data_IF_447277125922
#
_entry.id   IF_447277125922
#
_cell.length_a   1.000
_cell.length_b   1.000
_cell.length_c   1.000
_cell.angle_alpha   90.00
_cell.angle_beta   90.00
_cell.angle_gamma   90.00
#
_symmetry.space_group_name_H-M   'P 1'
#
loop_
_entity.id
_entity.type
_entity.pdbx_description
1 polymer ?
#
# COMPACT_ATOMS: atom_id res chain seq x y z
N UNK A 1 -16.87 -24.32 -21.26
CA UNK A 1 -16.82 -22.61 -21.00
C UNK A 1 -16.27 -22.30 -19.60
N UNK A 2 -14.98 -21.69 -20.40
CA UNK A 2 -13.76 -21.16 -19.20
C UNK A 2 -14.29 -19.84 -17.87
N UNK A 3 -14.80 -19.95 -17.06
CA UNK A 3 -14.60 -18.81 -15.82
C UNK A 3 -13.41 -18.04 -15.96
N UNK A 4 -13.41 -17.09 -16.71
CA UNK A 4 -12.25 -15.86 -16.39
C UNK A 4 -12.48 -15.71 -14.80
N UNK A 5 -11.73 -15.48 -13.96
CA UNK A 5 -11.84 -15.09 -12.82
C UNK A 5 -10.90 -13.77 -13.36
N UNK A 6 -11.50 -12.48 -13.65
CA UNK A 6 -10.50 -11.16 -13.75
C UNK A 6 -9.59 -10.92 -12.42
N UNK A 7 -8.75 -11.52 -12.43
CA UNK A 7 -7.96 -11.23 -11.18
C UNK A 7 -7.27 -9.76 -11.77
N UNK A 8 -8.21 -8.71 -10.76
CA UNK A 8 -7.83 -7.31 -10.41
C UNK A 8 -6.33 -7.18 -9.99
N UNK A 9 -5.35 -7.08 -11.16
CA UNK A 9 -3.93 -6.58 -10.74
C UNK A 9 -3.91 -5.03 -9.77
N UNK A 10 -3.91 -4.77 -8.39
CA UNK A 10 -3.93 -3.67 -8.05
C UNK A 10 -2.11 -3.40 -7.87
N UNK A 11 -1.66 -1.93 -8.38
CA UNK A 11 -0.67 -1.23 -8.09
C UNK A 11 -0.54 -0.75 -6.40
N UNK A 12 0.89 -1.26 -5.75
CA UNK A 12 1.07 -0.52 -4.97
C UNK A 12 2.21 -0.19 -4.64
N UNK A 13 2.53 1.16 -4.00
CA UNK A 13 3.74 2.03 -3.96
C UNK A 13 4.61 1.60 -3.07
N UNK A 14 5.44 0.34 -3.11
CA UNK A 14 6.21 0.10 -2.45
C UNK A 14 7.62 1.18 -2.62
N UNK A 15 7.64 1.30 -1.39
CA UNK A 15 8.79 2.91 -1.37
C UNK A 15 10.08 2.14 -1.05
N UNK A 16 10.53 2.48 -2.36
CA UNK A 16 11.87 1.78 -2.45
C UNK A 16 12.37 2.92 -3.62
N UNK A 17 13.44 3.66 -3.23
CA UNK A 17 14.02 5.08 -4.02
C UNK A 17 14.64 4.20 -5.38
N UNK A 18 14.11 4.66 -6.66
CA UNK A 18 15.35 5.01 -7.53
C UNK A 18 14.09 5.34 -8.61
N UNK A 19 13.99 6.57 -9.28
CA UNK A 19 13.31 7.39 -10.40
C UNK A 19 13.71 7.14 -11.82
N UNK A 20 12.95 6.00 -12.38
CA UNK A 20 12.97 6.15 -13.76
C UNK A 20 11.82 6.48 -14.44
N UNK A 21 12.71 7.36 -15.57
CA UNK A 21 11.62 8.23 -16.60
C UNK A 21 11.10 7.21 -17.27
N UNK A 22 9.84 6.71 -17.22
CA UNK A 22 8.95 6.33 -18.45
C UNK A 22 7.68 6.07 -18.13
N UNK A 23 6.42 6.37 -17.39
CA UNK A 23 4.85 6.31 -17.83
C UNK A 23 4.53 7.69 -17.27
N UNK A 24 3.74 8.31 -18.38
CA UNK A 24 3.67 9.17 -18.32
C UNK A 24 1.70 9.54 -17.66
N UNK A 25 1.52 8.00 -16.96
CA UNK A 25 0.87 8.14 -15.81
C UNK A 25 1.38 8.02 -14.68
N UNK A 26 1.54 8.95 -13.46
CA UNK A 26 1.24 8.92 -12.03
C UNK A 26 1.25 6.89 -11.67
N UNK A 27 1.45 6.76 -10.30
CA UNK A 27 1.14 5.58 -9.61
C UNK A 27 -0.58 5.27 -9.35
N UNK A 28 -1.18 4.72 -10.03
CA UNK A 28 -2.73 4.26 -10.36
C UNK A 28 -3.22 3.49 -9.36
N UNK A 29 -4.28 3.93 -9.10
CA UNK A 29 -5.24 2.78 -8.26
C UNK A 29 -6.31 2.14 -8.93
N UNK A 30 -5.43 0.97 -9.80
CA UNK A 30 -5.79 0.56 -10.60
C UNK A 30 -6.95 -0.81 -9.78
N UNK A 31 -8.52 -0.73 -10.20
CA UNK A 31 -9.50 -1.54 -9.94
C UNK A 31 -10.01 -0.79 -8.65
N UNK A 32 -9.41 0.27 -8.36
CA UNK A 32 -10.22 1.30 -7.39
C UNK A 32 -10.53 2.82 -7.72
N UNK A 33 -11.93 2.95 -6.99
CA UNK A 33 -12.12 4.78 -6.88
C UNK A 33 -10.53 5.43 -6.97
N UNK A 34 -10.18 6.79 -7.56
CA UNK A 34 -9.63 7.39 -7.62
C UNK A 34 -9.17 7.81 -6.09
N UNK A 35 -8.60 7.87 -6.01
CA UNK A 35 -7.85 8.12 -4.08
C UNK A 35 -8.14 7.54 -3.08
N UNK A 36 -9.22 6.15 -3.47
CA UNK A 36 -9.84 5.22 -2.37
C UNK A 36 -8.31 4.69 -1.90
N UNK A 37 -7.36 4.80 -2.30
CA UNK A 37 -6.15 4.29 -1.84
C UNK A 37 -4.54 5.04 -1.15
N UNK A 38 -5.34 6.45 -1.39
CA UNK A 38 -4.15 7.53 -1.00
C UNK A 38 -2.77 7.73 -2.09
N UNK A 39 -2.66 6.94 -3.10
CA UNK A 39 -1.26 6.53 -3.86
C UNK A 39 -0.48 8.08 -3.68
N UNK A 40 -1.70 8.81 -4.83
CA UNK A 40 -1.02 9.97 -5.61
C UNK A 40 -0.48 10.73 -4.16
N UNK A 41 -1.44 11.53 -3.38
CA UNK A 41 -1.11 12.01 -2.05
C UNK A 41 0.20 11.03 -1.29
N UNK A 42 0.77 9.78 -0.83
CA UNK A 42 1.46 8.83 -0.39
C UNK A 42 2.70 9.54 -1.60
N UNK A 43 2.67 9.41 -2.68
CA UNK A 43 3.99 9.42 -3.50
C UNK A 43 4.34 11.22 -3.34
N UNK A 44 3.56 11.92 -3.16
CA UNK A 44 3.66 13.07 -2.76
C UNK A 44 4.42 13.66 -1.27
N UNK A 45 4.37 12.81 -0.65
CA UNK A 45 4.62 13.16 0.74
C UNK A 45 3.16 13.61 2.01
N UNK A 46 2.25 13.82 0.84
CA UNK A 46 1.37 14.43 1.58
C UNK A 46 0.25 13.18 2.56
N UNK A 47 1.29 13.16 3.61
CA UNK A 47 0.51 11.78 4.70
C UNK A 47 -0.86 12.32 5.56
N UNK A 48 -1.23 13.42 5.20
CA UNK A 48 -2.30 14.22 6.27
C UNK A 48 -3.64 13.96 4.52
N UNK A 49 -3.75 14.18 3.60
CA UNK A 49 -4.50 13.89 2.46
C UNK A 49 -4.72 12.62 2.35
N UNK A 50 -3.37 11.68 1.96
CA UNK A 50 -3.08 10.16 2.20
C UNK A 50 -4.41 9.67 3.29
N UNK A 51 -4.23 10.08 4.69
CA UNK A 51 -4.61 9.36 5.79
C UNK A 51 -5.84 10.01 5.32
N UNK A 52 -6.52 11.35 5.50
CA UNK A 52 -8.00 10.88 5.26
C UNK A 52 -8.71 10.29 3.84
N UNK A 53 -7.86 10.29 3.17
CA UNK A 53 -8.54 9.51 2.23
C UNK A 53 -8.45 7.94 2.03
N UNK A 54 -7.66 7.24 2.77
CA UNK A 54 -7.70 5.93 3.62
C UNK A 54 -8.92 5.91 5.11
N UNK A 55 -8.95 6.95 5.47
CA UNK A 55 -10.01 6.72 6.71
C UNK A 55 -11.41 6.97 5.54
N UNK A 56 -12.05 7.80 4.87
CA UNK A 56 -13.31 8.02 4.07
C UNK A 56 -13.69 5.88 3.64
N UNK A 57 -12.63 5.47 3.30
CA UNK A 57 -13.07 4.21 3.09
C UNK A 57 -14.10 4.12 1.65
N UNK A 58 -13.82 4.73 1.23
CA UNK A 58 -14.80 5.23 -0.33
C UNK A 58 -14.69 3.73 -1.16
N UNK A 59 -15.60 2.98 -1.05
CA UNK A 59 -16.48 1.82 -1.93
C UNK A 59 -14.67 0.97 -1.46
N UNK A 60 -14.22 1.04 -0.39
CA UNK A 60 -12.74 0.13 0.06
C UNK A 60 -13.58 -0.48 1.47
N UNK A 61 -12.96 -1.65 1.41
CA UNK A 61 -13.10 -2.41 2.54
C UNK A 61 -12.19 -2.11 3.84
N UNK A 62 -13.03 -1.75 5.08
CA UNK A 62 -11.39 -1.48 6.05
C UNK A 62 -10.96 -2.53 6.51
N UNK A 63 -10.57 -4.11 5.63
CA UNK A 63 -9.70 -5.30 6.39
C UNK A 63 -9.11 -5.38 4.04
N UNK A 64 -9.58 -3.93 3.46
CA UNK A 64 -8.50 -4.32 2.57
C UNK A 64 -6.84 -4.55 2.50
N UNK A 65 -6.32 -5.13 1.83
CA UNK A 65 -4.98 -5.10 2.59
C UNK A 65 -4.43 -3.97 1.36
N UNK A 66 -4.67 -3.87 0.77
CA UNK A 66 -3.49 -2.63 -0.20
C UNK A 66 -3.75 -1.39 0.64
N UNK A 67 -5.28 -1.09 1.17
CA UNK A 67 -5.59 -0.13 2.26
C UNK A 67 -4.75 -0.41 3.39
N UNK A 68 -4.63 -0.91 3.86
CA UNK A 68 -4.00 -1.58 5.30
C UNK A 68 -2.34 -1.07 5.40
N UNK A 69 -1.56 -2.09 4.16
CA UNK A 69 -0.82 -1.20 3.68
C UNK A 69 -0.60 -0.10 3.66
N UNK A 70 -1.14 0.59 2.54
CA UNK A 70 -1.23 2.20 2.33
C UNK A 70 -1.34 3.08 4.12
N UNK A 71 -2.19 2.81 4.70
CA UNK A 71 -2.10 2.98 6.13
C UNK A 71 -0.94 2.96 6.90
N UNK A 72 -0.31 1.59 6.98
CA UNK A 72 1.10 1.23 7.50
C UNK A 72 1.99 2.47 6.79
N UNK A 73 1.99 2.06 5.66
CA UNK A 73 3.32 3.39 5.01
C UNK A 73 3.02 5.47 5.64
N UNK A 74 1.58 5.58 5.47
CA UNK A 74 1.01 6.81 6.22
C UNK A 74 1.48 6.81 7.50
N UNK A 75 1.62 5.90 8.11
CA UNK A 75 1.84 5.71 9.70
C UNK A 75 3.41 6.09 9.98
N UNK A 76 3.91 5.11 9.35
CA UNK A 76 5.70 4.93 9.12
C UNK A 76 6.64 6.03 8.97
N UNK A 77 5.50 7.03 7.69
CA UNK A 77 6.28 8.45 6.85
C UNK A 77 6.32 9.61 8.03
N UNK A 78 5.05 9.04 9.11
CA UNK A 78 4.89 10.38 10.14
C UNK A 78 5.23 9.62 11.09
N UNK A 79 6.27 8.77 11.66
CA UNK A 79 6.98 8.06 12.50
C UNK A 79 6.04 7.94 13.70
N UNK A 80 5.03 7.15 13.45
CA UNK A 80 3.95 6.58 13.93
C UNK A 80 4.71 5.05 14.34
N UNK A 81 5.60 4.33 14.63
CA UNK A 81 6.00 3.31 14.25
C UNK A 81 5.32 2.22 14.62
N UNK A 82 4.18 2.54 16.13
CA UNK A 82 3.37 1.49 16.45
C UNK A 82 2.13 1.15 16.04
N UNK A 83 1.56 2.27 14.80
CA UNK A 83 0.60 2.00 14.46
C UNK A 83 1.01 1.42 12.71
N UNK A 84 1.83 1.85 12.36
CA UNK A 84 2.54 1.41 10.82
C UNK A 84 2.91 -0.27 10.79
N UNK A 85 3.19 -0.89 12.31
CA UNK A 85 3.38 -2.37 12.64
C UNK A 85 1.95 -2.80 12.76
N UNK A 86 1.09 -2.21 13.67
CA UNK A 86 -0.17 -2.94 13.72
C UNK A 86 -1.28 -2.57 12.23
N UNK A 87 -0.88 -2.20 11.34
CA UNK A 87 -1.40 -1.94 9.94
C UNK A 87 -1.03 -3.20 8.99
N UNK A 88 0.29 -3.09 9.29
CA UNK A 88 0.96 -4.08 8.16
C UNK A 88 0.54 -5.71 9.00
N UNK A 89 0.50 -5.73 10.14
CA UNK A 89 0.09 -7.31 10.96
C UNK A 89 -1.75 -7.27 10.17
N UNK A 90 -2.09 -6.54 10.34
CA UNK A 90 -3.54 -6.52 10.14
C UNK A 90 -3.57 -6.74 8.52
N UNK A 91 -2.87 -6.13 7.36
CA UNK A 91 -2.71 -6.69 6.24
C UNK A 91 -2.33 -8.60 5.88
N UNK A 92 -1.62 -8.87 6.78
CA UNK A 92 -1.18 -10.24 7.06
C UNK A 92 -2.46 -11.01 7.21
N UNK A 93 -3.07 -10.22 8.16
CA UNK A 93 -4.20 -11.40 8.41
C UNK A 93 -5.83 -11.32 7.52
N UNK A 94 -5.26 -10.19 6.52
CA UNK A 94 -6.57 -10.04 5.11
C UNK A 94 -6.05 -11.37 4.26
N UNK A 95 -6.95 -11.16 3.23
CA UNK A 95 -6.78 -11.93 1.72
C UNK A 95 -5.87 -11.32 1.19
N UNK A 96 -5.09 -12.50 0.79
CA UNK A 96 -3.53 -11.79 -0.17
C UNK A 96 -4.35 -11.71 -1.58
N UNK A 97 -3.76 -10.43 -1.97
CA UNK A 97 -4.02 -10.22 -3.52
C UNK A 97 -2.99 -10.08 -4.47
N UNK A 98 -2.59 -9.93 -5.50
CA UNK A 98 -1.59 -9.92 -6.92
C UNK A 98 -1.37 -8.52 -6.80
N UNK A 99 0.03 -8.55 -6.72
CA UNK A 99 -0.03 -6.73 -6.58
C UNK A 99 1.59 -5.91 -7.72
N UNK A 100 1.05 -5.12 -8.60
CA UNK A 100 2.67 -4.77 -9.25
C UNK A 100 2.85 -3.65 -8.55
N UNK A 101 4.29 -3.59 -8.05
CA UNK A 101 4.91 -2.21 -7.31
C UNK A 101 5.00 -1.54 -8.07
N UNK A 102 5.86 -0.35 -7.69
CA UNK A 102 5.82 0.77 -8.48
C UNK A 102 7.12 0.48 -9.02
N UNK A 103 8.42 0.01 -8.66
CA UNK A 103 9.19 -1.06 -9.51
C UNK A 103 9.08 -2.04 -10.52
N UNK A 104 7.92 -2.24 -10.77
CA UNK A 104 7.26 -2.85 -12.01
C UNK A 104 7.51 -4.33 -11.56
N UNK A 105 7.70 -4.81 -10.36
CA UNK A 105 7.55 -6.45 -9.75
C UNK A 105 6.13 -6.76 -9.55
N UNK A 106 6.20 -7.78 -9.76
CA UNK A 106 4.92 -8.87 -9.61
C UNK A 106 5.16 -9.50 -8.25
N UNK A 107 3.95 -9.15 -7.24
CA UNK A 107 3.67 -9.79 -5.97
C UNK A 107 2.96 -9.75 -5.43
N UNK A 108 3.05 -10.22 -4.21
CA UNK A 108 1.03 -10.02 -3.03
C UNK A 108 1.17 -9.44 -2.42
N UNK A 109 0.08 -8.76 -1.67
CA UNK A 109 0.05 -7.96 -0.28
C UNK A 109 0.66 -8.47 0.84
N UNK A 110 0.79 -9.71 1.06
CA UNK A 110 1.24 -10.35 1.90
C UNK A 110 3.21 -10.34 2.04
N UNK A 111 3.59 -10.77 1.37
CA UNK A 111 5.15 -10.35 0.84
C UNK A 111 5.62 -8.84 0.88
N UNK A 112 4.85 -7.74 0.30
CA UNK A 112 4.95 -6.47 1.14
C UNK A 112 4.49 -6.54 2.31
N UNK A 113 3.37 -6.49 2.76
CA UNK A 113 3.28 -6.61 3.87
C UNK A 113 4.47 -6.81 5.09
N UNK A 114 5.37 -8.51 4.77
CA UNK A 114 6.33 -8.66 5.44
C UNK A 114 7.74 -7.66 5.71
N UNK A 115 8.01 -7.43 3.92
CA UNK A 115 8.81 -6.27 3.49
C UNK A 115 8.64 -5.09 4.70
N UNK A 116 7.70 -4.53 4.91
CA UNK A 116 7.44 -3.48 5.20
C UNK A 116 7.56 -3.49 7.29
N UNK A 117 7.06 -4.79 7.01
CA UNK A 117 6.82 -4.66 9.26
C UNK A 117 8.01 -5.20 9.32
N UNK A 118 9.02 -5.60 8.99
CA UNK A 118 10.60 -6.10 8.79
C UNK A 118 11.15 -4.94 9.19
N UNK A 119 11.28 -3.98 8.33
CA UNK A 119 12.14 -2.70 8.80
C UNK A 119 11.45 -1.88 9.61
N UNK A 120 9.89 -1.62 9.49
CA UNK A 120 9.20 -0.76 11.15
C UNK A 120 9.97 -1.20 12.57
N UNK A 121 9.85 -2.97 12.24
CA UNK A 121 10.41 -3.46 13.74
C UNK A 121 12.24 -2.93 13.89
N UNK A 122 13.13 -3.44 13.06
CA UNK A 122 14.37 -2.96 12.71
C UNK A 122 14.40 -1.69 13.11
N UNK A 123 13.92 -0.69 13.35
CA UNK A 123 13.51 1.23 13.29
C UNK A 123 13.02 1.08 14.86
N UNK A 124 12.32 0.02 15.38
CA UNK A 124 11.70 0.58 16.66
C UNK A 124 12.92 -0.29 17.45
N UNK A 125 13.77 -1.20 17.02
CA UNK A 125 14.35 -1.82 17.64
C UNK A 125 15.56 -1.22 17.80
N UNK A 126 16.15 -0.19 17.19
CA UNK A 126 16.91 0.19 17.41
C UNK A 126 17.05 2.13 18.05
N UNK A 127 15.51 2.02 18.76
CA UNK A 127 15.10 3.16 19.71
C UNK A 127 15.49 3.12 21.12
#
# INVERSE_FOLDING_TARGET
>A
MVRAVSASLGILLVAGVFATPALAGGPSEVGYRQGALGVSAISAADYRTAEAQLNRMDGVAAGDPLRLINLGNVYAGTGRMFDAEKAYVAALNAESVDVLTADGAETNTHAVARKALSRVRAVVAAR
#
